data_IF_955629181580
#
_entry.id   IF_955629181580
#
_cell.length_a   1.000
_cell.length_b   1.000
_cell.length_c   1.000
_cell.angle_alpha   90.00
_cell.angle_beta   90.00
_cell.angle_gamma   90.00
#
_symmetry.space_group_name_H-M   'P 1'
#
loop_
_entity.id
_entity.type
_entity.pdbx_description
1 polymer ?
#
# COMPACT_ATOMS: atom_id res chain seq x y z
N UNK A 1 19.64 -42.53 6.48
CA UNK A 1 19.98 -42.06 8.14
C UNK A 1 20.61 -40.58 7.96
N UNK A 2 20.30 -39.94 8.53
CA UNK A 2 21.30 -38.58 8.66
C UNK A 2 22.53 -38.60 8.21
N UNK A 3 23.01 -38.28 7.58
CA UNK A 3 24.79 -38.06 7.10
C UNK A 3 25.03 -39.40 6.70
N UNK A 4 24.14 -39.87 6.03
CA UNK A 4 24.85 -40.91 4.88
C UNK A 4 25.17 -40.52 3.90
N UNK A 5 25.62 -40.99 2.70
CA UNK A 5 25.98 -40.27 1.93
C UNK A 5 24.41 -40.15 0.58
N UNK A 6 23.81 -40.84 0.54
CA UNK A 6 22.40 -40.17 -0.09
C UNK A 6 21.27 -39.61 0.80
N UNK A 7 21.45 -39.37 2.07
CA UNK A 7 21.34 -37.86 2.55
C UNK A 7 21.68 -36.85 2.23
N UNK A 8 23.31 -36.87 1.81
CA UNK A 8 23.97 -35.42 1.50
C UNK A 8 23.12 -35.17 0.41
N UNK A 9 23.22 -36.27 -0.65
CA UNK A 9 22.80 -36.22 -2.10
C UNK A 9 20.84 -35.33 -2.43
N UNK A 10 20.54 -36.47 -1.01
CA UNK A 10 19.17 -35.61 -1.14
C UNK A 10 18.61 -34.08 -0.93
N UNK A 11 19.63 -33.82 0.34
CA UNK A 11 20.05 -32.35 0.66
C UNK A 11 20.66 -31.77 -0.50
N UNK A 12 21.54 -31.82 -1.23
CA UNK A 12 21.71 -30.91 -2.54
C UNK A 12 20.64 -31.15 -3.06
N UNK A 13 20.06 -32.01 -3.97
CA UNK A 13 18.78 -32.45 -4.82
C UNK A 13 17.92 -30.88 -4.24
N UNK A 14 17.09 -31.19 -3.35
CA UNK A 14 16.87 -30.13 -2.12
C UNK A 14 16.74 -28.68 -2.46
N UNK A 15 18.43 -28.69 -2.20
CA UNK A 15 18.84 -27.21 -1.69
C UNK A 15 18.73 -26.38 -3.82
N UNK A 16 18.96 -27.55 -4.59
CA UNK A 16 19.19 -27.33 -5.97
C UNK A 16 17.71 -26.50 -6.48
N UNK A 17 16.49 -26.93 -6.13
CA UNK A 17 14.90 -26.76 -6.49
C UNK A 17 14.49 -25.88 -5.70
N UNK A 18 15.01 -25.58 -4.52
CA UNK A 18 14.76 -24.63 -3.73
C UNK A 18 15.79 -22.89 -4.46
N UNK A 19 16.89 -22.98 -4.53
CA UNK A 19 17.29 -22.23 -5.29
C UNK A 19 16.01 -21.79 -6.65
N UNK A 20 16.29 -22.90 -7.34
CA UNK A 20 15.39 -22.64 -8.50
C UNK A 20 14.23 -21.47 -8.48
N UNK A 21 13.57 -22.16 -7.50
CA UNK A 21 12.15 -21.39 -7.29
C UNK A 21 12.58 -19.91 -6.43
N UNK A 22 13.67 -19.91 -5.79
CA UNK A 22 14.23 -18.11 -5.44
C UNK A 22 15.10 -17.86 -6.71
N UNK A 23 15.42 -18.23 -7.40
CA UNK A 23 15.50 -17.70 -9.44
C UNK A 23 14.41 -17.27 -10.21
N UNK A 24 13.30 -17.95 -10.53
CA UNK A 24 12.15 -17.34 -10.56
C UNK A 24 11.17 -16.50 -9.98
N UNK A 25 11.52 -16.76 -8.70
CA UNK A 25 10.83 -15.35 -7.56
C UNK A 25 11.73 -14.18 -7.97
N UNK A 26 13.00 -14.20 -8.23
CA UNK A 26 13.90 -13.16 -8.26
C UNK A 26 13.30 -12.64 -9.64
N UNK A 27 13.31 -13.43 -10.88
CA UNK A 27 13.33 -12.71 -12.32
C UNK A 27 11.64 -11.91 -12.34
N UNK A 28 10.62 -12.62 -11.53
CA UNK A 28 9.75 -11.79 -11.42
C UNK A 28 9.30 -11.04 -10.90
N UNK A 29 10.39 -10.38 -9.85
CA UNK A 29 10.29 -9.52 -9.13
C UNK A 29 11.41 -8.44 -9.65
N UNK A 30 11.81 -9.05 -10.87
CA UNK A 30 12.68 -7.70 -11.27
C UNK A 30 12.13 -7.40 -12.61
N UNK A 31 11.38 -8.82 -13.23
CA UNK A 31 10.69 -7.74 -14.62
C UNK A 31 9.39 -6.94 -14.12
N UNK A 32 9.01 -7.17 -12.97
CA UNK A 32 8.09 -6.17 -12.17
C UNK A 32 8.67 -4.64 -11.70
N UNK A 33 9.81 -5.05 -11.34
CA UNK A 33 10.40 -3.57 -11.07
C UNK A 33 10.71 -2.69 -12.73
N UNK A 34 11.36 -3.84 -13.47
CA UNK A 34 11.42 -3.12 -14.59
C UNK A 34 10.06 -2.25 -15.44
N UNK A 35 9.17 -2.85 -15.65
CA UNK A 35 8.35 -2.41 -15.80
C UNK A 35 7.12 -1.83 -15.02
N UNK A 36 7.62 -1.07 -14.01
CA UNK A 36 7.19 -0.40 -12.81
C UNK A 36 8.44 1.06 -12.85
N UNK A 37 9.40 0.81 -13.15
CA UNK A 37 9.92 1.46 -13.18
C UNK A 37 10.68 2.94 -13.99
N UNK A 38 10.47 1.51 -15.90
CA UNK A 38 11.12 2.22 -17.08
C UNK A 38 10.45 3.48 -17.19
N UNK A 39 11.07 4.63 -17.22
CA UNK A 39 10.40 6.13 -17.45
C UNK A 39 9.57 6.83 -16.97
N UNK A 40 9.50 6.18 -15.41
CA UNK A 40 8.64 6.74 -14.49
C UNK A 40 9.75 8.05 -13.76
N UNK A 41 9.11 9.33 -13.84
CA UNK A 41 9.76 10.29 -12.86
C UNK A 41 8.88 10.13 -11.45
N UNK A 42 8.01 9.62 -11.12
CA UNK A 42 7.40 9.65 -9.70
C UNK A 42 6.18 8.46 -9.75
N UNK A 43 7.02 6.89 -8.71
CA UNK A 43 6.10 6.12 -8.24
C UNK A 43 5.99 6.49 -6.90
N UNK A 44 4.24 5.91 -6.75
CA UNK A 44 3.76 6.27 -5.42
C UNK A 44 3.77 4.69 -5.17
N UNK A 45 3.95 4.51 -3.84
CA UNK A 45 3.81 3.30 -3.16
C UNK A 45 2.64 3.55 -1.74
N UNK A 46 1.93 2.37 -1.47
CA UNK A 46 1.36 2.15 -0.11
C UNK A 46 2.37 1.54 0.85
N UNK A 47 2.84 2.14 1.94
CA UNK A 47 3.20 1.07 3.13
C UNK A 47 2.58 -0.13 3.55
N UNK A 48 2.32 -1.07 2.65
CA UNK A 48 1.68 -2.51 2.71
C UNK A 48 2.37 -2.69 4.02
N UNK A 49 1.56 -3.49 5.01
CA UNK A 49 2.56 -4.66 6.48
C UNK A 49 2.57 -6.12 5.34
N UNK A 50 3.40 -6.46 4.45
CA UNK A 50 3.69 -7.31 3.83
C UNK A 50 4.24 -8.39 5.22
N UNK A 51 5.15 -8.07 5.89
CA UNK A 51 5.19 -9.00 6.75
C UNK A 51 4.23 -9.56 7.70
N UNK A 52 3.47 -8.48 7.87
CA UNK A 52 1.89 -8.84 8.83
C UNK A 52 0.95 -9.68 8.01
N UNK A 53 0.98 -9.35 6.32
CA UNK A 53 0.32 -10.70 5.73
C UNK A 53 0.88 -12.42 5.36
N UNK A 54 2.31 -12.36 5.68
CA UNK A 54 2.82 -13.37 6.07
C UNK A 54 2.44 -13.96 7.35
N UNK A 55 1.88 -13.55 8.33
CA UNK A 55 1.74 -13.92 9.53
C UNK A 55 0.05 -14.57 9.72
N UNK A 56 -0.97 -13.90 9.11
CA UNK A 56 -2.16 -14.08 8.60
C UNK A 56 -3.00 -15.26 7.70
N UNK A 57 -4.12 -14.88 6.99
CA UNK A 57 -4.68 -15.91 6.16
C UNK A 57 -4.16 -15.78 5.00
N UNK A 58 -3.53 -15.18 4.64
CA UNK A 58 -2.21 -14.66 3.32
C UNK A 58 -1.20 -15.66 3.23
N UNK A 59 -0.56 -16.20 3.95
CA UNK A 59 0.84 -16.39 4.34
C UNK A 59 1.35 -16.95 3.31
N UNK A 60 0.90 -18.31 3.07
CA UNK A 60 1.23 -18.78 2.15
C UNK A 60 1.33 -18.84 0.50
N UNK A 61 0.57 -17.54 0.23
CA UNK A 61 0.91 -16.95 -0.95
C UNK A 61 1.73 -16.01 -1.04
N UNK A 62 2.13 -15.12 0.23
CA UNK A 62 2.50 -14.22 -0.14
C UNK A 62 4.08 -14.40 0.45
N UNK A 63 4.58 -15.88 1.13
CA UNK A 63 5.91 -16.52 1.01
C UNK A 63 6.09 -16.67 -0.44
N UNK A 64 4.91 -17.29 -1.29
CA UNK A 64 5.20 -17.88 -2.66
C UNK A 64 5.35 -16.55 -3.76
N UNK A 65 5.31 -15.63 -3.16
CA UNK A 65 5.07 -14.15 -4.16
C UNK A 65 6.09 -13.37 -4.03
N UNK A 66 6.66 -12.73 -4.92
CA UNK A 66 7.80 -11.92 -5.14
C UNK A 66 7.59 -10.65 -4.76
N UNK A 67 6.39 -10.16 -3.66
CA UNK A 67 6.13 -8.83 -3.80
C UNK A 67 7.08 -8.74 -2.19
N UNK A 68 7.52 -9.10 -1.21
CA UNK A 68 8.75 -8.83 -0.94
C UNK A 68 10.11 -8.11 -1.25
N UNK A 69 10.34 -8.94 -2.39
CA UNK A 69 11.68 -8.56 -3.21
C UNK A 69 11.81 -7.23 -4.05
N UNK A 70 9.97 -7.06 -4.32
CA UNK A 70 9.87 -6.04 -5.52
C UNK A 70 9.61 -4.81 -3.95
N UNK A 71 9.20 -4.89 -3.39
CA UNK A 71 8.94 -3.90 -2.38
C UNK A 71 10.02 -3.33 -2.03
N UNK A 72 11.35 -4.17 -1.28
CA UNK A 72 12.46 -3.81 -1.45
C UNK A 72 13.13 -3.14 -2.09
N UNK A 73 13.09 -3.82 -3.70
CA UNK A 73 13.87 -2.88 -4.46
C UNK A 73 13.18 -1.70 -5.19
N UNK A 74 11.88 -1.20 -4.97
CA UNK A 74 10.86 -0.28 -5.25
C UNK A 74 11.05 0.97 -3.78
N UNK A 75 11.67 -0.02 -2.86
CA UNK A 75 11.81 1.44 -1.64
C UNK A 75 13.30 2.01 -1.70
N UNK A 76 14.42 1.62 -2.29
CA UNK A 76 15.33 1.96 -2.94
C UNK A 76 15.92 2.62 -4.03
N UNK A 77 14.58 2.87 -4.62
CA UNK A 77 14.82 3.50 -5.73
C UNK A 77 14.13 4.84 -5.81
N UNK A 78 15.22 6.17 -5.58
CA UNK A 78 15.01 7.37 -6.00
C UNK A 78 13.84 8.28 -5.91
N UNK A 79 13.01 7.69 -7.16
CA UNK A 79 11.78 8.06 -7.91
C UNK A 79 10.49 7.21 -6.74
N UNK A 80 11.00 6.69 -6.16
CA UNK A 80 10.00 5.99 -5.31
C UNK A 80 9.25 7.08 -3.99
N UNK A 81 8.20 7.52 -3.86
CA UNK A 81 7.81 8.22 -2.85
C UNK A 81 6.51 7.06 -1.79
N UNK A 82 6.83 6.70 -0.47
CA UNK A 82 5.89 5.87 0.16
C UNK A 82 4.67 6.68 1.33
N UNK A 83 3.70 6.17 0.48
CA UNK A 83 2.13 7.06 1.34
C UNK A 83 2.20 6.39 2.74
N UNK A 84 1.62 6.52 3.96
CA UNK A 84 1.31 5.74 4.98
C UNK A 84 0.49 5.05 4.65
N UNK A 85 0.89 3.97 5.81
CA UNK A 85 -0.05 2.54 5.89
C UNK A 85 -1.42 2.72 5.68
N UNK A 86 -2.31 3.56 6.69
CA UNK A 86 -3.30 3.88 7.17
C UNK A 86 -4.41 4.85 6.41
N UNK A 87 -3.41 5.46 5.51
CA UNK A 87 -4.42 6.32 4.27
C UNK A 87 -5.39 4.85 3.64
N UNK A 88 -6.38 5.98 3.53
CA UNK A 88 -7.84 4.87 3.03
C UNK A 88 -7.69 4.95 1.81
N UNK A 89 -6.65 5.06 0.86
CA UNK A 89 -6.54 5.08 -0.74
C UNK A 89 -7.78 4.06 -1.34
N UNK A 90 -8.37 3.28 -0.61
CA UNK A 90 -8.98 2.30 -1.33
C UNK A 90 -10.56 2.76 -1.09
N UNK A 91 -11.03 3.90 -0.17
CA UNK A 91 -12.12 3.82 0.64
C UNK A 91 -12.60 5.87 0.19
N UNK A 92 -11.26 6.22 -0.35
CA UNK A 92 -11.07 7.86 -0.56
C UNK A 92 -11.60 7.67 -2.08
N UNK A 93 -12.27 8.95 -1.82
CA UNK A 93 -12.68 9.92 -3.13
C UNK A 93 -11.42 10.61 -4.06
N UNK A 94 -10.53 10.29 -5.18
CA UNK A 94 -9.97 11.40 -5.64
C UNK A 94 -10.42 12.36 -6.01
N UNK A 95 -11.45 12.45 -7.04
CA UNK A 95 -12.38 13.87 -7.28
C UNK A 95 -12.34 14.65 -5.74
N UNK A 96 -13.38 13.98 -4.57
CA UNK A 96 -14.14 15.08 -4.06
C UNK A 96 -13.83 15.15 -2.16
N UNK A 97 -12.49 14.17 -2.13
CA UNK A 97 -12.04 13.54 -1.08
C UNK A 97 -12.80 13.06 0.14
N UNK A 98 -14.22 12.55 -0.03
CA UNK A 98 -14.76 11.87 0.87
C UNK A 98 -14.64 10.43 0.83
N UNK A 99 -14.36 9.77 2.05
CA UNK A 99 -14.41 8.67 2.45
C UNK A 99 -15.39 7.67 2.49
N UNK A 100 -15.24 6.41 1.63
CA UNK A 100 -17.04 5.89 2.01
C UNK A 100 -16.94 5.00 2.85
N UNK A 101 -17.02 4.59 3.59
CA UNK A 101 -16.57 3.69 4.73
C UNK A 101 -17.81 1.97 4.59
N UNK A 102 -18.72 2.13 3.55
CA UNK A 102 -19.18 1.06 3.30
C UNK A 102 -18.85 0.28 2.16
N UNK A 103 -17.65 0.37 1.62
CA UNK A 103 -16.97 -0.10 0.61
C UNK A 103 -16.41 -1.72 1.12
N UNK A 104 -16.80 -2.60 0.62
CA UNK A 104 -16.07 -3.92 1.11
C UNK A 104 -15.29 -4.34 -0.01
N UNK A 105 -14.43 -5.35 0.44
CA UNK A 105 -12.95 -6.25 0.05
C UNK A 105 -13.62 -7.01 -1.28
N UNK A 106 -15.07 -7.34 -1.06
CA UNK A 106 -15.36 -8.22 -2.05
C UNK A 106 -15.79 -6.74 -3.47
N UNK A 107 -16.35 -5.34 -2.91
CA UNK A 107 -16.42 -4.47 -4.10
C UNK A 107 -15.26 -4.33 -5.12
N UNK A 108 -15.44 -4.33 -6.37
CA UNK A 108 -14.64 -4.54 -7.55
C UNK A 108 -14.79 -2.98 -7.97
N UNK A 109 -15.77 -2.36 -7.70
CA UNK A 109 -16.46 -1.00 -8.17
C UNK A 109 -16.56 -0.14 -6.90
N UNK A 110 -15.88 1.03 -7.10
CA UNK A 110 -16.01 2.40 -6.22
C UNK A 110 -16.94 3.12 -6.51
N UNK A 111 -18.46 3.53 -5.86
CA UNK A 111 -18.92 4.23 -5.93
C UNK A 111 -19.20 5.78 -5.54
N UNK A 112 -19.34 7.07 -5.04
CA UNK A 112 -19.50 7.91 -4.54
C UNK A 112 -20.60 8.99 -4.91
N UNK A 113 -21.25 9.44 -4.15
CA UNK A 113 -21.95 10.71 -3.98
C UNK A 113 -22.11 11.99 -4.70
N UNK A 114 -20.69 12.08 -5.08
CA UNK A 114 -19.98 13.47 -5.89
C UNK A 114 -20.63 12.62 -7.46
N UNK A 115 -20.49 11.36 -7.82
CA UNK A 115 -20.63 11.20 -9.17
C UNK A 115 -19.56 10.40 -9.80
N UNK A 116 -18.73 10.11 -8.61
CA UNK A 116 -17.61 9.00 -9.37
C UNK A 116 -17.92 7.63 -9.30
N UNK A 117 -17.21 6.96 -10.29
CA UNK A 117 -17.55 5.44 -10.52
C UNK A 117 -16.06 4.90 -11.25
N UNK A 118 -15.52 4.43 -10.67
CA UNK A 118 -14.61 3.22 -11.54
C UNK A 118 -14.00 2.24 -10.76
N UNK A 119 -13.49 0.84 -10.74
CA UNK A 119 -12.65 -0.04 -10.56
C UNK A 119 -12.08 0.60 -9.51
N UNK A 120 -12.16 -0.07 -8.25
CA UNK A 120 -11.19 0.26 -7.00
C UNK A 120 -9.78 0.02 -6.92
N UNK A 121 -9.49 -0.83 -7.23
CA UNK A 121 -8.10 -0.93 -7.88
C UNK A 121 -7.36 -0.08 -8.37
N UNK A 122 -7.95 0.38 -9.97
CA UNK A 122 -7.35 1.53 -10.73
C UNK A 122 -7.69 2.82 -9.55
N UNK A 123 -8.89 3.25 -9.16
CA UNK A 123 -9.17 4.41 -8.17
C UNK A 123 -8.27 4.65 -6.92
N UNK A 124 -7.50 3.12 -6.46
CA UNK A 124 -6.65 3.54 -5.74
C UNK A 124 -5.44 3.75 -6.20
N UNK A 125 -5.09 3.56 -6.98
CA UNK A 125 -4.48 3.81 -7.63
C UNK A 125 -4.15 4.88 -7.92
N UNK A 126 -4.83 5.94 -8.61
CA UNK A 126 -4.76 7.44 -8.60
C UNK A 126 -5.13 8.06 -6.88
N UNK A 127 -5.47 7.97 -6.46
CA UNK A 127 -5.89 8.69 -4.92
C UNK A 127 -4.13 8.09 -4.82
N UNK A 128 -3.55 7.34 -4.52
CA UNK A 128 -2.19 7.07 -3.99
C UNK A 128 -1.43 8.22 -4.74
N UNK A 129 -1.28 8.12 -6.25
CA UNK A 129 -0.98 9.40 -7.19
C UNK A 129 -0.58 11.05 -6.29
N UNK A 130 -2.47 11.16 -6.61
CA UNK A 130 -2.52 12.76 -5.74
C UNK A 130 -2.27 12.53 -4.65
N UNK A 131 -1.68 11.73 -3.62
CA UNK A 131 -1.33 12.00 -2.06
C UNK A 131 0.16 12.08 -2.12
N UNK A 132 0.72 11.34 -3.24
CA UNK A 132 2.23 11.30 -3.41
C UNK A 132 2.57 13.00 -4.19
N UNK A 133 1.68 13.69 -5.23
CA UNK A 133 1.63 14.79 -5.92
C UNK A 133 2.14 15.94 -4.96
N UNK A 134 0.83 16.05 -4.07
CA UNK A 134 0.68 16.33 -3.09
C UNK A 134 1.73 16.19 -1.94
N UNK A 135 2.31 15.80 -1.49
CA UNK A 135 3.86 15.59 -0.89
C UNK A 135 4.62 16.46 -1.42
N UNK A 136 4.79 16.08 -2.76
CA UNK A 136 5.95 17.09 -3.39
C UNK A 136 6.09 18.46 -3.53
N UNK A 137 4.25 18.74 -3.98
CA UNK A 137 4.23 19.99 -4.27
C UNK A 137 3.94 20.91 -2.59
N UNK A 138 4.23 20.21 -1.30
CA UNK A 138 4.56 21.37 -0.31
C UNK A 138 5.86 21.31 0.46
N UNK A 139 6.61 20.47 -0.26
CA UNK A 139 8.19 20.51 -0.77
C UNK A 139 8.84 21.22 -1.24
N UNK A 140 8.62 21.57 -2.26
CA UNK A 140 8.66 23.10 -3.55
C UNK A 140 8.18 24.21 -3.24
N UNK A 141 9.66 25.05 -2.99
CA UNK A 141 9.02 26.49 -3.11
C UNK A 141 8.31 27.26 -3.99
N UNK A 142 8.45 26.57 -5.45
CA UNK A 142 7.96 27.07 -6.54
C UNK A 142 6.78 26.65 -6.76
N UNK A 143 5.58 27.48 -6.40
CA UNK A 143 3.96 27.18 -6.85
C UNK A 143 3.51 27.43 -7.96
N UNK A 144 3.57 26.85 -9.05
CA UNK A 144 2.97 26.70 -10.28
C UNK A 144 1.76 26.59 -10.48
N UNK A 145 1.34 26.27 -9.52
CA UNK A 145 -0.04 25.33 -9.79
C UNK A 145 -1.79 26.59 -9.34
N UNK A 146 -2.44 26.32 -10.10
CA UNK A 146 -3.57 27.43 -9.99
C UNK A 146 -4.32 27.21 -8.45
N UNK A 147 -4.70 28.48 -7.88
CA UNK A 147 -5.26 28.31 -6.30
C UNK A 147 -6.78 27.56 -6.14
N UNK A 148 -7.48 27.04 -7.82
CA UNK A 148 -8.72 26.29 -7.60
C UNK A 148 -7.98 24.59 -7.63
N UNK A 149 -6.99 24.33 -8.40
CA UNK A 149 -5.99 23.24 -8.16
C UNK A 149 -5.49 22.85 -6.54
N UNK A 150 -5.27 23.96 -5.85
CA UNK A 150 -4.88 23.65 -4.77
C UNK A 150 -5.99 23.53 -3.70
N UNK A 151 -7.12 23.69 -3.74
CA UNK A 151 -8.44 23.66 -3.30
C UNK A 151 -9.34 22.41 -3.59
N UNK A 152 -8.65 21.19 -4.36
CA UNK A 152 -9.65 20.64 -5.03
C UNK A 152 -9.74 19.75 -3.27
N UNK A 153 -11.20 18.95 -3.29
CA UNK A 153 -11.79 18.16 -2.31
C UNK A 153 -10.97 17.55 -1.73
N UNK A 154 -10.23 17.04 -2.42
CA UNK A 154 -8.79 15.86 -2.10
C UNK A 154 -8.23 15.98 -1.57
N UNK A 155 -7.85 17.07 -1.65
CA UNK A 155 -6.24 17.96 -0.66
C UNK A 155 -6.60 18.30 0.41
N UNK A 156 -7.70 18.88 0.09
CA UNK A 156 -8.69 19.20 1.49
C UNK A 156 -8.79 18.18 2.63
N UNK A 157 -9.24 16.96 2.53
CA UNK A 157 -9.26 15.91 2.92
C UNK A 157 -8.52 14.77 3.45
N UNK A 158 -7.17 15.27 2.50
CA UNK A 158 -5.77 14.82 2.51
C UNK A 158 -4.99 15.08 3.62
N UNK A 159 -5.36 16.59 3.60
CA UNK A 159 -4.49 17.35 4.86
C UNK A 159 -5.32 16.74 6.38
N UNK A 160 -6.52 17.23 6.37
CA UNK A 160 -7.44 16.30 7.37
C UNK A 160 -7.07 15.21 7.83
N UNK A 161 -6.91 14.23 6.88
CA UNK A 161 -6.56 12.53 7.08
C UNK A 161 -5.12 12.53 7.96
N UNK A 162 -3.82 13.37 7.01
CA UNK A 162 -2.88 13.53 7.73
C UNK A 162 -2.87 14.04 9.07
N UNK A 163 -3.07 15.03 9.08
CA UNK A 163 -3.47 16.22 10.90
C UNK A 163 -3.93 14.68 11.29
N UNK A 164 -5.32 14.49 11.54
CA UNK A 164 -5.52 13.04 12.68
C UNK A 164 -4.87 11.97 12.49
N UNK A 165 -4.32 11.51 11.27
CA UNK A 165 -3.59 10.20 12.06
C UNK A 165 -2.42 10.74 12.46
N UNK A 166 -1.82 11.68 13.07
CA UNK A 166 -0.82 12.02 13.56
C UNK A 166 -0.42 10.81 14.69
N UNK A 167 0.48 10.05 14.47
CA UNK A 167 1.40 8.86 15.16
C UNK A 167 0.78 9.22 16.73
N UNK A 168 0.07 7.70 17.19
CA UNK A 168 0.69 8.08 18.72
C UNK A 168 2.06 7.55 18.83
N UNK A 169 3.02 8.26 19.84
CA UNK A 169 4.44 8.23 20.36
C UNK A 169 4.67 6.72 20.24
N UNK A 170 5.33 6.12 19.97
CA UNK A 170 5.97 5.10 19.89
C UNK A 170 5.09 4.08 21.69
N UNK A 171 4.17 3.41 21.29
CA UNK A 171 4.04 2.40 22.95
C UNK A 171 2.85 2.56 23.08
N UNK A 172 1.89 3.80 22.79
CA UNK A 172 0.43 3.47 23.19
C UNK A 172 -0.86 2.98 21.78
N UNK A 173 -1.19 1.56 21.74
CA UNK A 173 -2.11 1.40 20.94
C UNK A 173 -3.29 2.18 21.34
N UNK A 174 -4.00 2.55 20.25
CA UNK A 174 -5.05 3.28 20.09
C UNK A 174 -6.00 2.86 21.46
N UNK A 175 -6.83 3.98 22.38
CA UNK A 175 -7.56 2.40 23.30
C UNK A 175 -9.37 2.75 22.12
N UNK A 176 -9.39 1.47 21.94
CA UNK A 176 -10.82 1.79 21.42
C UNK A 176 -11.93 2.21 22.07
N UNK A 177 -12.43 3.52 21.32
CA UNK A 177 -13.57 4.06 22.52
C UNK A 177 -14.73 3.00 23.08
N UNK A 178 -14.26 3.15 24.43
CA UNK A 178 -15.72 2.60 25.69
C UNK A 178 -16.78 2.54 25.29
N UNK A 179 -17.49 1.17 25.00
CA UNK A 179 -18.90 1.65 24.58
C UNK A 179 -19.82 1.86 25.80
N UNK A 180 -19.85 2.49 26.76
CA UNK A 180 -20.25 3.10 27.47
C UNK A 180 -21.08 4.54 27.38
N UNK A 181 -21.73 4.49 26.40
CA UNK A 181 -22.84 5.27 26.76
C UNK A 181 -24.01 4.75 25.46
N UNK A 182 -24.78 3.59 25.67
CA UNK A 182 -26.20 3.43 24.91
C UNK A 182 -26.81 3.08 26.61
N UNK A 183 -27.88 3.89 27.27
CA UNK A 183 -28.89 3.72 27.67
C UNK A 183 -29.43 5.25 28.29
N UNK A 184 -29.70 6.06 27.82
CA UNK A 184 -31.22 6.47 28.46
C UNK A 184 -31.80 7.20 27.31
N UNK A 185 -32.90 6.42 26.51
CA UNK A 185 -34.13 7.16 26.29
C UNK A 185 -34.86 6.36 25.74
N UNK A 186 -36.04 6.08 26.55
CA UNK A 186 -37.30 4.70 26.90
C UNK A 186 -37.27 5.15 28.31
#
# INVERSE_FOLDING_TARGET
MKGSRGWYDTRHLIRREYEKLANRRRAKANQAYHDITKGRRLIVIQDENIAGWHKGLFGRQVQNSALGTLKGKLMSNPNVLVVDRFFPSTRMCPRCGAINEGITLSDRMFTCDCGYAEDRDVKAAKTLLLAGEHELSCTRTEHTGTPEERMSGFHTSYEIWKRSARRPEKGKSPEAPSSKHQRRMG
#
